data_IF_665931058642
#
_entry.id   IF_665931058642
#
_cell.length_a   1.000
_cell.length_b   1.000
_cell.length_c   1.000
_cell.angle_alpha   90.00
_cell.angle_beta   90.00
_cell.angle_gamma   90.00
#
_symmetry.space_group_name_H-M   'P 1'
#
loop_
_entity.id
_entity.type
_entity.pdbx_description
1 polymer ?
#
# COMPACT_ATOMS: atom_id res chain seq x y z
N UNK A 1 -5.52 9.18 11.18
CA UNK A 1 -4.97 8.42 10.51
C UNK A 1 -3.85 7.41 10.74
N UNK A 2 -2.90 8.13 11.44
CA UNK A 2 -1.38 7.55 12.30
C UNK A 2 -1.76 6.29 13.25
N UNK A 3 -3.06 6.65 14.25
CA UNK A 3 -3.61 5.87 14.73
C UNK A 3 -4.30 4.22 14.17
N UNK A 4 -5.11 4.80 13.37
CA UNK A 4 -5.69 3.33 12.50
C UNK A 4 -4.81 2.78 11.79
N UNK A 5 -3.53 3.62 11.13
CA UNK A 5 -2.33 2.93 10.81
C UNK A 5 -1.78 1.79 11.62
N UNK A 6 -1.28 2.61 13.16
CA UNK A 6 -0.72 1.67 14.19
C UNK A 6 -1.46 0.37 14.63
N UNK A 7 -2.67 0.92 15.07
CA UNK A 7 -3.02 -0.15 16.15
C UNK A 7 -4.78 -0.75 15.04
N UNK A 8 -4.86 -0.46 13.88
CA UNK A 8 -6.51 -0.65 13.16
C UNK A 8 -7.56 -0.34 13.56
N UNK A 9 -8.35 -0.52 13.25
CA UNK A 9 -9.50 -0.32 13.14
C UNK A 9 -10.45 -0.85 14.75
N UNK A 10 -10.52 -1.85 14.97
CA UNK A 10 -10.97 -2.42 15.97
C UNK A 10 -10.25 -2.05 16.99
N UNK A 11 -8.47 -1.80 17.25
CA UNK A 11 -8.30 -1.39 18.74
C UNK A 11 -8.36 0.18 19.19
N UNK A 12 -8.55 1.01 17.40
CA UNK A 12 -8.45 2.42 17.90
C UNK A 12 -10.12 2.65 18.72
N UNK A 13 -10.05 2.60 20.13
CA UNK A 13 -11.04 3.23 20.56
C UNK A 13 -11.61 5.07 20.38
N UNK A 14 -12.56 5.48 20.74
CA UNK A 14 -13.00 6.69 20.08
C UNK A 14 -12.13 7.85 21.19
N UNK A 15 -12.02 7.38 22.63
CA UNK A 15 -11.48 8.24 23.46
C UNK A 15 -9.85 8.43 23.13
N UNK A 16 -9.59 7.60 23.10
CA UNK A 16 -7.86 7.61 22.27
C UNK A 16 -7.79 8.41 20.95
N UNK A 17 -8.85 8.63 19.87
CA UNK A 17 -8.82 9.47 18.92
C UNK A 17 -9.27 11.05 19.44
N UNK A 18 -10.24 11.40 20.71
CA UNK A 18 -10.07 12.73 21.03
C UNK A 18 -9.07 12.94 21.58
N UNK A 19 -8.48 11.89 22.56
CA UNK A 19 -6.97 12.77 23.47
C UNK A 19 -6.12 12.70 22.22
N UNK A 20 -5.90 11.97 21.09
CA UNK A 20 -4.85 12.18 20.08
C UNK A 20 -4.97 13.66 19.33
N UNK A 21 -6.57 13.92 18.82
CA UNK A 21 -6.84 15.05 17.86
C UNK A 21 -7.06 16.40 18.73
N UNK A 22 -7.35 15.83 19.90
CA UNK A 22 -7.56 17.01 21.20
C UNK A 22 -8.72 17.92 20.90
N UNK A 23 -9.67 17.14 19.75
CA UNK A 23 -11.07 17.38 19.19
C UNK A 23 -11.85 16.25 20.48
N UNK A 24 -12.96 17.69 20.50
CA UNK A 24 -14.36 17.17 21.60
C UNK A 24 -14.89 15.83 20.56
N UNK A 25 -15.68 15.26 21.45
CA UNK A 25 -16.39 13.86 20.84
C UNK A 25 -17.38 14.05 20.13
N UNK A 26 -18.03 15.55 20.63
CA UNK A 26 -18.94 16.20 20.14
C UNK A 26 -18.16 17.07 18.26
N UNK A 27 -17.55 17.83 18.65
CA UNK A 27 -16.93 17.75 17.58
C UNK A 27 -16.67 16.63 16.44
N UNK A 28 -15.79 15.55 16.70
CA UNK A 28 -15.54 14.51 15.75
C UNK A 28 -16.89 13.98 15.21
N UNK A 29 -17.90 13.92 15.79
CA UNK A 29 -19.17 13.43 15.23
C UNK A 29 -19.94 14.54 14.71
N UNK A 30 -19.81 15.50 14.51
CA UNK A 30 -20.45 16.89 14.11
C UNK A 30 -19.42 16.76 12.49
N UNK A 31 -18.22 16.52 12.58
CA UNK A 31 -17.48 16.45 11.41
C UNK A 31 -17.18 15.46 10.23
N UNK A 32 -17.50 13.84 11.30
CA UNK A 32 -17.22 13.15 10.22
C UNK A 32 -18.40 12.14 10.56
N UNK A 33 -19.42 12.19 11.21
CA UNK A 33 -20.30 11.27 11.10
C UNK A 33 -20.25 10.54 12.59
N UNK A 34 -18.72 10.17 12.59
CA UNK A 34 -18.41 8.91 13.61
C UNK A 34 -16.79 8.50 13.83
N UNK A 35 -16.89 6.74 14.42
CA UNK A 35 -15.71 6.21 14.25
C UNK A 35 -15.57 6.13 12.67
N UNK A 36 -16.83 5.25 12.28
CA UNK A 36 -16.34 4.71 11.06
C UNK A 36 -15.97 5.76 9.75
N UNK A 37 -16.75 6.72 9.78
CA UNK A 37 -16.64 7.78 8.76
C UNK A 37 -14.95 8.14 8.65
N UNK A 38 -14.89 8.81 9.74
CA UNK A 38 -13.28 8.81 10.35
C UNK A 38 -12.41 8.15 9.87
N UNK A 39 -12.60 6.79 10.32
CA UNK A 39 -11.64 6.09 9.27
C UNK A 39 -11.88 5.53 8.24
N UNK A 40 -13.20 5.53 7.34
CA UNK A 40 -12.98 6.33 5.83
C UNK A 40 -11.97 6.99 5.19
N UNK A 41 -12.56 8.13 5.78
CA UNK A 41 -11.33 9.57 5.55
C UNK A 41 -10.04 9.02 5.97
N UNK A 42 -9.87 8.74 6.64
CA UNK A 42 -8.20 8.13 7.15
C UNK A 42 -7.60 7.61 6.10
N UNK A 43 -8.79 6.66 5.28
CA UNK A 43 -7.89 5.08 4.00
C UNK A 43 -7.87 6.51 2.86
N UNK A 44 -9.00 7.19 3.14
CA UNK A 44 -8.45 8.58 1.98
C UNK A 44 -7.22 9.45 2.15
N UNK A 45 -7.14 9.67 2.93
CA UNK A 45 -5.88 10.76 3.59
C UNK A 45 -4.56 9.92 3.36
N UNK A 46 -4.77 8.59 3.19
CA UNK A 46 -3.55 8.13 3.34
C UNK A 46 -3.13 7.22 1.99
N UNK A 47 -4.38 6.90 1.22
CA UNK A 47 -4.14 7.09 -0.64
C UNK A 47 -3.36 8.60 -0.94
N UNK A 48 -4.11 9.50 -0.72
CA UNK A 48 -3.63 10.37 -0.82
C UNK A 48 -1.82 11.07 -0.47
N UNK A 49 -1.70 10.90 0.40
CA UNK A 49 -0.81 11.64 0.89
C UNK A 49 0.58 10.36 1.27
N UNK A 50 0.20 8.98 0.72
CA UNK A 50 1.42 7.60 1.26
C UNK A 50 1.61 7.58 -0.17
N UNK A 51 0.19 6.63 -0.88
CA UNK A 51 -0.04 5.56 -1.83
C UNK A 51 -0.03 6.60 -3.52
N UNK A 52 -0.30 7.41 -3.32
CA UNK A 52 -0.21 8.53 -4.76
C UNK A 52 1.13 8.67 -4.84
N UNK A 53 2.29 9.38 -3.98
CA UNK A 53 3.53 9.39 -3.93
C UNK A 53 4.05 8.07 -4.44
N UNK A 54 3.78 7.38 -3.83
CA UNK A 54 4.76 5.74 -3.75
C UNK A 54 4.10 5.29 -5.77
N UNK A 55 3.14 5.46 -6.23
CA UNK A 55 2.71 4.59 -7.43
C UNK A 55 3.44 5.85 -8.73
N UNK A 56 3.55 7.11 -7.80
CA UNK A 56 3.67 7.97 -9.52
C UNK A 56 4.85 7.62 -10.23
N UNK A 57 5.48 7.05 -10.36
CA UNK A 57 6.89 6.46 -10.99
C UNK A 57 5.60 5.60 -11.70
N UNK A 58 5.34 4.84 -11.59
CA UNK A 58 4.04 3.90 -12.22
C UNK A 58 3.06 4.64 -13.49
N UNK A 59 3.04 5.55 -12.47
CA UNK A 59 1.38 6.82 -13.85
C UNK A 59 1.99 7.32 -15.46
N UNK A 60 3.79 7.30 -15.30
CA UNK A 60 4.49 8.26 -16.62
C UNK A 60 3.36 6.71 -17.49
N UNK A 61 2.74 6.90 -18.62
CA UNK A 61 2.59 6.32 -20.14
C UNK A 61 3.72 5.36 -20.40
N UNK A 62 5.01 5.86 -20.32
CA UNK A 62 6.19 5.29 -20.80
C UNK A 62 6.55 4.69 -19.68
N UNK A 63 6.53 4.41 -19.00
CA UNK A 63 6.67 3.47 -17.12
C UNK A 63 7.11 2.30 -17.75
N UNK A 64 8.09 1.13 -17.55
CA UNK A 64 8.75 0.41 -18.00
C UNK A 64 9.70 -0.76 -16.78
N UNK A 65 10.21 -1.03 -16.88
CA UNK A 65 11.36 -2.05 -15.84
C UNK A 65 11.76 -1.06 -15.28
N UNK A 66 12.28 0.10 -15.36
CA UNK A 66 12.91 0.89 -14.36
C UNK A 66 12.11 1.98 -13.51
N UNK A 67 10.77 2.06 -13.99
CA UNK A 67 9.80 2.16 -12.93
C UNK A 67 9.21 1.94 -12.36
N UNK A 68 8.92 0.41 -12.57
CA UNK A 68 8.79 -0.83 -11.53
C UNK A 68 9.77 -0.87 -10.10
N UNK A 69 11.11 -0.77 -10.44
CA UNK A 69 12.30 -0.40 -9.82
C UNK A 69 12.16 0.78 -8.81
N UNK A 70 11.94 1.97 -9.22
CA UNK A 70 11.59 2.52 -8.54
C UNK A 70 10.78 2.86 -7.74
N UNK A 71 9.36 2.37 -8.51
CA UNK A 71 8.27 1.95 -7.14
C UNK A 71 8.94 1.21 -5.78
N UNK A 72 9.35 -0.21 -6.36
CA UNK A 72 9.85 -0.52 -5.32
C UNK A 72 10.65 0.05 -4.06
N UNK A 73 11.61 0.67 -4.84
CA UNK A 73 12.83 1.91 -4.18
C UNK A 73 11.64 2.63 -3.09
N UNK A 74 10.73 3.04 -3.58
CA UNK A 74 9.80 3.74 -2.51
C UNK A 74 9.56 3.23 -2.01
N UNK A 75 9.06 1.86 -1.78
CA UNK A 75 8.16 1.13 -0.97
C UNK A 75 9.41 0.36 0.11
N UNK A 76 10.50 0.20 -0.34
CA UNK A 76 11.61 -0.07 0.69
C UNK A 76 12.07 1.32 1.28
N UNK A 77 12.03 2.55 0.87
CA UNK A 77 12.08 3.56 1.56
C UNK A 77 11.37 4.24 2.95
N UNK A 78 9.99 3.53 2.48
CA UNK A 78 8.59 4.13 3.45
C UNK A 78 9.08 2.83 4.90
N UNK A 79 9.45 1.64 4.24
CA UNK A 79 9.69 0.06 5.29
C UNK A 79 10.75 0.87 5.99
N UNK A 80 12.02 1.37 5.18
CA UNK A 80 13.21 1.97 6.42
C UNK A 80 12.84 3.31 6.91
N UNK A 81 11.74 4.09 6.37
CA UNK A 81 11.32 5.45 7.62
C UNK A 81 10.90 4.92 8.97
N UNK A 82 10.19 5.82 9.96
CA UNK A 82 10.65 6.10 10.94
C UNK A 82 8.86 5.18 11.35
N UNK A 83 8.18 4.64 10.41
CA UNK A 83 6.56 4.25 10.52
C UNK A 83 6.72 2.85 9.67
N UNK A 84 7.79 2.39 9.34
CA UNK A 84 8.04 1.54 8.48
C UNK A 84 7.59 -0.12 9.07
N UNK A 85 7.46 0.16 10.72
CA UNK A 85 7.05 -1.07 11.55
C UNK A 85 5.33 -1.31 11.32
N UNK A 86 4.79 0.13 10.50
CA UNK A 86 3.57 0.08 10.29
C UNK A 86 3.14 -0.45 9.48
N UNK A 87 3.61 -1.09 8.37
CA UNK A 87 3.15 -1.69 6.90
C UNK A 87 2.52 -0.58 6.27
N UNK A 88 1.35 -1.41 5.16
CA UNK A 88 0.53 -0.38 4.19
C UNK A 88 -0.74 -0.49 5.08
N UNK A 89 -1.26 0.67 5.17
CA UNK A 89 -2.46 0.66 5.88
C UNK A 89 -4.15 -0.47 5.11
N UNK A 90 -3.95 -0.34 3.77
CA UNK A 90 -4.47 -0.73 2.85
C UNK A 90 -3.89 -1.95 2.93
N UNK A 91 -2.87 -2.62 2.97
CA UNK A 91 -2.44 -4.14 3.38
C UNK A 91 -3.21 -4.74 5.18
N UNK A 92 -3.39 -3.52 5.90
CA UNK A 92 -3.76 -4.14 7.23
C UNK A 92 -4.74 -3.88 6.99
N UNK A 93 -5.79 -3.12 6.93
CA UNK A 93 -7.11 -3.69 6.52
C UNK A 93 -7.63 -4.71 6.01
N UNK A 94 -7.13 -4.99 4.78
CA UNK A 94 -7.29 -6.17 4.18
C UNK A 94 -7.62 -7.59 4.81
N UNK A 95 -6.08 -7.48 5.89
CA UNK A 95 -6.10 -8.66 6.63
C UNK A 95 -7.09 -8.57 8.08
N UNK A 96 -7.44 -7.02 8.43
CA UNK A 96 -8.22 -7.32 9.82
C UNK A 96 -9.96 -8.00 9.87
N UNK A 97 -10.07 -8.72 10.07
CA UNK A 97 -11.14 -9.72 10.02
C UNK A 97 -12.15 -9.17 11.15
N UNK A 98 -13.62 -9.20 10.78
CA UNK A 98 -14.64 -8.48 11.28
C UNK A 98 -14.85 -7.23 10.81
N UNK A 99 -13.49 -6.14 10.77
CA UNK A 99 -13.74 -4.55 10.52
C UNK A 99 -14.27 -3.96 9.37
N UNK A 100 -14.38 -5.55 8.34
CA UNK A 100 -14.18 -5.17 6.77
C UNK A 100 -15.72 -4.22 6.70
N UNK A 101 -15.79 -3.22 7.11
CA UNK A 101 -16.71 -2.06 6.17
C UNK A 101 -16.90 -2.45 4.88
N UNK A 102 -17.93 -3.06 3.84
CA UNK A 102 -18.56 -2.75 2.39
C UNK A 102 -17.44 -1.27 1.74
N UNK A 103 -17.76 -0.80 2.30
CA UNK A 103 -17.27 0.33 1.88
C UNK A 103 -15.32 0.52 1.97
N UNK A 104 -14.93 0.00 3.01
CA UNK A 104 -13.48 -0.17 3.49
C UNK A 104 -12.80 -0.89 2.43
N UNK A 105 -13.63 -2.34 2.32
CA UNK A 105 -13.21 -3.18 1.69
C UNK A 105 -13.08 -3.11 -0.36
N UNK A 106 -14.00 -1.87 -0.58
CA UNK A 106 -14.27 -1.67 -2.16
C UNK A 106 -13.08 -0.56 -1.87
N UNK A 107 -12.81 0.39 -0.91
CA UNK A 107 -11.40 1.21 -1.03
C UNK A 107 -10.19 0.14 -1.15
N UNK A 108 -10.16 -1.00 -0.38
CA UNK A 108 -9.11 -1.72 -0.44
C UNK A 108 -9.15 -2.65 -1.94
N UNK A 109 -10.00 -3.12 -2.39
CA UNK A 109 -10.10 -3.88 -3.61
C UNK A 109 -9.75 -2.56 -4.77
N UNK A 110 -10.36 -1.43 -4.88
CA UNK A 110 -9.52 -0.14 -5.94
C UNK A 110 -8.43 0.01 -5.81
N UNK A 111 -7.60 -0.11 -4.79
CA UNK A 111 -6.16 0.14 -4.24
C UNK A 111 -5.39 -1.24 -4.88
N UNK A 112 -5.71 -2.32 -4.83
CA UNK A 112 -4.92 -3.51 -5.33
C UNK A 112 -4.98 -3.82 -6.87
N UNK A 113 -6.12 -3.37 -7.52
CA UNK A 113 -7.08 -2.79 -8.85
C UNK A 113 -5.98 -2.32 -9.43
N UNK A 114 -5.74 -0.52 -8.94
CA UNK A 114 -4.88 0.22 -9.66
C UNK A 114 -3.42 -0.08 -9.74
N UNK A 115 -2.80 -0.31 -8.28
CA UNK A 115 -1.60 -1.19 -8.98
C UNK A 115 -1.25 -2.10 -9.30
N UNK A 116 -1.90 -3.23 -9.52
CA UNK A 116 -1.90 -4.33 -10.55
C UNK A 116 -2.07 -3.54 -12.02
N UNK A 117 -3.07 -2.81 -12.32
CA UNK A 117 -2.86 -2.42 -13.55
C UNK A 117 -1.59 -1.43 -14.44
N UNK A 118 -1.30 -0.98 -13.17
CA UNK A 118 0.03 0.18 -13.69
C UNK A 118 1.25 -0.81 -13.41
N UNK A 119 1.00 -1.63 -12.81
CA UNK A 119 2.19 -2.87 -13.05
C UNK A 119 2.46 -3.64 -14.94
N UNK A 120 1.22 -3.64 -14.86
CA UNK A 120 0.96 -4.36 -16.07
C UNK A 120 0.94 -3.61 -17.19
N UNK A 121 0.09 -2.28 -16.82
CA UNK A 121 0.94 -1.61 -18.27
C UNK A 121 2.03 -1.12 -18.04
N UNK A 122 2.76 -1.20 -17.24
CA UNK A 122 4.77 -0.58 -16.99
C UNK A 122 5.04 -2.12 -17.78
N UNK A 123 4.96 -3.54 -17.53
CA UNK A 123 5.43 -5.12 -17.46
C UNK A 123 5.09 -4.55 -19.65
N UNK A 124 3.61 -4.16 -20.10
CA UNK A 124 3.38 -4.32 -21.06
C UNK A 124 4.56 -3.34 -22.21
N UNK A 125 5.39 -2.12 -21.65
CA UNK A 125 5.91 -1.40 -21.91
C UNK A 125 7.10 -2.17 -22.21
N UNK A 126 7.45 -2.74 -21.16
CA UNK A 126 8.81 -3.56 -21.03
C UNK A 126 9.14 -4.67 -21.65
N UNK A 127 7.82 -5.37 -22.06
CA UNK A 127 7.61 -6.51 -23.27
C UNK A 127 7.99 -5.62 -25.07
N UNK A 128 7.34 -4.47 -25.08
CA UNK A 128 7.41 -3.63 -26.68
C UNK A 128 9.18 -3.38 -26.80
N UNK A 129 9.46 -2.69 -25.78
CA UNK A 129 10.44 -2.68 -25.75
C UNK A 129 11.97 -3.54 -25.10
N UNK A 130 11.35 -4.67 -25.36
CA UNK A 130 12.40 -5.72 -25.10
C UNK A 130 13.29 -6.01 -23.96
N UNK A 131 12.99 -4.96 -22.80
CA UNK A 131 13.34 -5.38 -21.97
C UNK A 131 12.80 -6.20 -20.77
N UNK A 132 11.49 -6.57 -20.89
CA UNK A 132 11.01 -7.83 -20.21
C UNK A 132 11.30 -8.96 -20.69
N UNK A 133 11.73 -10.12 -20.08
CA UNK A 133 12.43 -11.64 -20.13
C UNK A 133 10.85 -12.39 -21.60
N UNK A 134 11.29 -12.44 -22.42
CA UNK A 134 9.90 -13.73 -23.54
C UNK A 134 9.36 -14.37 -22.46
N UNK A 135 9.91 -15.48 -21.92
CA UNK A 135 9.40 -16.28 -20.88
C UNK A 135 7.99 -16.06 -19.67
N UNK A 136 8.35 -14.70 -19.54
CA UNK A 136 7.05 -14.03 -18.50
C UNK A 136 5.79 -13.84 -19.09
N UNK A 137 5.05 -13.67 -18.80
CA UNK A 137 3.52 -13.10 -19.22
C UNK A 137 3.18 -11.76 -18.28
N UNK A 138 2.95 -11.03 -18.98
CA UNK A 138 2.70 -10.09 -18.07
C UNK A 138 1.42 -9.99 -17.29
N UNK A 139 0.53 -10.74 -17.31
CA UNK A 139 -0.56 -10.67 -16.04
C UNK A 139 -0.27 -11.18 -15.00
N UNK A 140 0.28 -12.64 -15.03
CA UNK A 140 0.88 -13.41 -14.34
C UNK A 140 2.70 -12.28 -13.27
N UNK A 141 3.56 -11.63 -14.10
CA UNK A 141 4.55 -10.66 -13.33
C UNK A 141 3.44 -9.44 -13.00
N UNK A 142 2.57 -9.43 -13.08
CA UNK A 142 1.63 -7.94 -12.41
C UNK A 142 0.90 -8.68 -11.14
N UNK A 143 0.71 -9.94 -11.42
CA UNK A 143 0.23 -10.09 -9.96
C UNK A 143 0.84 -11.05 -9.58
N UNK A 144 2.21 -11.02 -9.75
CA UNK A 144 3.20 -11.67 -8.85
C UNK A 144 3.82 -10.42 -8.28
N UNK A 145 4.07 -9.23 -8.81
CA UNK A 145 4.66 -8.19 -8.29
C UNK A 145 4.31 -7.43 -7.60
N UNK A 146 2.83 -7.59 -7.17
CA UNK A 146 1.57 -7.10 -6.30
C UNK A 146 1.66 -7.88 -5.18
N UNK A 147 1.98 -9.05 -5.13
CA UNK A 147 1.84 -9.82 -3.75
C UNK A 147 3.57 -9.85 -3.40
N UNK A 148 4.72 -9.15 -4.02
CA UNK A 148 5.53 -8.91 -3.66
C UNK A 148 5.55 -7.66 -2.92
N UNK A 149 5.08 -6.32 -3.17
CA UNK A 149 4.74 -5.13 -2.61
C UNK A 149 4.23 -5.39 -1.32
N UNK A 150 2.72 -5.99 -1.58
CA UNK A 150 2.00 -6.25 -0.14
C UNK A 150 2.90 -7.42 0.80
N UNK A 151 3.28 -8.56 0.34
CA UNK A 151 4.49 -9.26 1.05
C UNK A 151 5.95 -8.68 1.79
N UNK A 152 6.06 -7.66 1.19
CA UNK A 152 6.99 -6.68 1.99
C UNK A 152 6.83 -5.46 2.88
N UNK A 153 5.22 -5.04 2.61
CA UNK A 153 4.76 -4.67 4.31
C UNK A 153 4.47 -5.26 5.02
N UNK A 154 3.82 -6.69 4.62
CA UNK A 154 3.36 -7.64 6.10
C UNK A 154 4.78 -7.72 6.55
N UNK A 155 6.11 -8.18 6.20
CA UNK A 155 7.10 -8.63 6.41
C UNK A 155 7.73 -7.47 7.29
N UNK A 156 7.49 -5.92 7.21
CA UNK A 156 7.98 -5.24 7.74
C UNK A 156 7.16 -4.89 9.03
N UNK A 157 5.79 -5.11 8.52
CA UNK A 157 4.99 -4.97 9.97
C UNK A 157 4.58 -6.49 10.83
N UNK A 158 5.75 -7.54 10.56
CA UNK A 158 5.92 -8.37 11.49
C UNK A 158 7.58 -8.44 12.28
N UNK A 159 7.96 -7.51 11.80
CA UNK A 159 9.32 -7.13 12.28
C UNK A 159 10.65 -7.72 11.43
N UNK A 160 10.15 -8.25 10.26
CA UNK A 160 11.00 -8.51 9.84
C UNK A 160 12.43 -7.61 9.19
N UNK A 161 13.75 -8.17 9.57
CA UNK A 161 15.04 -6.75 9.20
C UNK A 161 15.13 -6.66 8.03
N UNK A 162 15.26 -5.20 7.33
CA UNK A 162 14.98 -4.72 5.80
C UNK A 162 15.97 -5.61 5.13
N UNK A 163 16.99 -5.90 5.61
CA UNK A 163 18.08 -6.69 4.59
C UNK A 163 17.41 -7.91 3.89
N UNK A 164 17.07 -8.43 5.03
CA UNK A 164 15.68 -9.60 4.36
C UNK A 164 14.56 -9.10 3.26
N UNK A 165 13.69 -8.03 3.86
CA UNK A 165 12.39 -8.16 2.98
C UNK A 165 13.62 -7.17 1.33
N UNK A 166 14.56 -6.09 1.50
CA UNK A 166 15.07 -5.73 0.56
C UNK A 166 15.71 -7.33 -0.49
N UNK A 167 16.59 -8.65 0.00
CA UNK A 167 16.48 -9.35 -1.16
C UNK A 167 15.09 -10.07 -1.66
N UNK A 168 14.49 -10.21 -0.94
CA UNK A 168 13.22 -10.83 -1.41
C UNK A 168 12.66 -9.94 -2.30
N UNK A 169 12.70 -8.51 -2.41
CA UNK A 169 12.22 -7.69 -3.51
C UNK A 169 13.15 -7.69 -4.55
N UNK A 170 14.46 -7.57 -4.04
CA UNK A 170 15.04 -7.56 -5.43
C UNK A 170 15.22 -9.12 -6.30
N UNK A 171 15.26 -10.14 -5.06
CA UNK A 171 14.72 -11.38 -6.11
C UNK A 171 13.70 -11.24 -7.02
N UNK A 172 12.71 -10.62 -6.80
CA UNK A 172 11.60 -10.64 -7.69
C UNK A 172 12.18 -9.37 -8.86
N UNK A 173 12.29 -8.75 -8.61
CA UNK A 173 12.96 -8.44 -10.04
C UNK A 173 13.68 -8.10 -10.96
N UNK A 174 14.77 -9.53 -10.02
CA UNK A 174 15.94 -9.93 -10.96
C UNK A 174 15.27 -10.87 -11.80
N UNK A 175 14.31 -11.42 -11.55
CA UNK A 175 13.57 -12.42 -12.17
C UNK A 175 12.70 -11.97 -13.59
N UNK A 176 12.82 -10.82 -13.67
CA UNK A 176 12.05 -9.61 -15.02
C UNK A 176 13.10 -9.39 -15.92
N UNK A 177 14.01 -9.98 -16.16
CA UNK A 177 15.30 -9.05 -17.18
C UNK A 177 16.04 -10.63 -17.82
#
# INVERSE_FOLDING_TARGET
MELFWRDGYAATGLDRLVRRTRASRYGLYATFGGKRDLFLASLERYSQAVMDPMLEPLEDARASVREIRAFFDRVLGLIRGPGGRRGCLVCNVAFERGAVDPAAARRVRRHFDRVRRLLARALANARRDGSLSRSLTVPACADHLLGVAAGAFLLARSGMAIGFIRRFVETALKGLT
#
